data_IF_635177629089
#
_entry.id   IF_635177629089
#
_cell.length_a   1.000
_cell.length_b   1.000
_cell.length_c   1.000
_cell.angle_alpha   90.00
_cell.angle_beta   90.00
_cell.angle_gamma   90.00
#
_symmetry.space_group_name_H-M   'P 1'
#
loop_
_entity.id
_entity.type
_entity.pdbx_description
1 polymer ?
#
# COMPACT_ATOMS: atom_id res chain seq x y z
N UNK A 1 -7.11 2.01 2.98
CA UNK A 1 -6.73 0.96 2.58
C UNK A 1 -6.32 1.87 0.63
N UNK A 2 -4.94 1.49 0.22
CA UNK A 2 -4.91 2.52 -0.93
C UNK A 2 -4.40 1.28 -1.82
N UNK A 3 -5.37 1.42 -3.01
CA UNK A 3 -4.95 0.21 -4.24
C UNK A 3 -4.14 0.56 -4.90
N UNK A 4 -2.59 0.38 -5.29
CA UNK A 4 -2.17 1.15 -6.17
C UNK A 4 -1.23 0.50 -7.40
N UNK A 5 -2.01 -0.94 -7.87
CA UNK A 5 -1.47 -2.14 -8.58
C UNK A 5 -1.46 -1.29 -10.00
N UNK A 6 -1.93 0.07 -10.27
CA UNK A 6 -1.86 0.82 -11.78
C UNK A 6 -0.63 1.89 -11.53
N UNK A 7 -0.13 1.76 -10.00
CA UNK A 7 1.02 3.28 -10.07
C UNK A 7 1.69 3.43 -11.23
N UNK A 8 2.20 2.25 -12.45
CA UNK A 8 2.82 2.49 -13.66
C UNK A 8 2.33 2.60 -14.92
N UNK A 9 0.80 2.96 -14.56
CA UNK A 9 -0.23 3.25 -15.65
C UNK A 9 -0.81 4.57 -16.20
N UNK A 10 0.16 5.76 -15.72
CA UNK A 10 0.08 7.33 -15.87
C UNK A 10 0.18 7.68 -17.18
N UNK A 11 -1.12 7.93 -17.64
CA UNK A 11 -0.51 8.69 -19.24
C UNK A 11 0.07 10.00 -19.24
N UNK A 12 -0.80 11.16 -17.68
CA UNK A 12 -0.38 12.10 -18.17
C UNK A 12 -0.09 12.50 -16.13
N UNK A 13 0.77 13.39 -16.19
CA UNK A 13 0.81 13.70 -14.90
C UNK A 13 1.85 12.34 -13.87
N UNK A 14 1.52 12.54 -12.82
CA UNK A 14 2.77 11.67 -11.63
C UNK A 14 1.52 11.51 -10.56
N UNK A 15 1.48 9.64 -10.44
CA UNK A 15 0.81 9.33 -8.90
C UNK A 15 1.84 9.88 -8.12
N UNK A 16 1.53 10.02 -7.05
CA UNK A 16 1.74 10.30 -5.57
C UNK A 16 0.96 9.33 -4.67
N UNK A 17 2.34 8.31 -4.14
CA UNK A 17 1.38 7.46 -3.40
C UNK A 17 1.05 7.64 -1.58
N UNK A 18 0.10 7.00 -1.79
CA UNK A 18 -0.63 7.45 -0.32
C UNK A 18 0.10 7.36 0.92
N UNK A 19 1.29 6.47 0.96
CA UNK A 19 2.39 6.35 2.02
C UNK A 19 3.16 7.75 1.67
N UNK A 20 3.60 8.34 0.56
CA UNK A 20 4.21 9.44 0.44
C UNK A 20 3.73 10.78 1.00
N UNK A 21 2.32 10.97 0.99
CA UNK A 21 1.36 12.28 1.29
C UNK A 21 1.14 11.85 2.59
N UNK A 22 0.88 10.72 3.13
CA UNK A 22 0.68 10.65 4.98
C UNK A 22 2.23 10.61 5.67
N UNK A 23 3.45 10.24 5.08
CA UNK A 23 4.49 11.01 5.44
C UNK A 23 5.08 12.24 5.48
N UNK A 24 4.61 12.86 4.36
CA UNK A 24 4.28 14.81 4.28
C UNK A 24 3.31 15.12 5.24
N UNK A 25 2.24 14.38 5.64
CA UNK A 25 1.18 15.39 6.51
C UNK A 25 1.88 14.98 7.70
N UNK A 26 2.32 13.80 8.34
CA UNK A 26 2.94 13.45 9.48
C UNK A 26 3.74 14.89 10.13
N UNK A 27 4.51 14.81 8.89
CA UNK A 27 5.63 16.08 9.21
C UNK A 27 5.48 17.86 9.19
N UNK A 28 4.46 17.85 8.47
CA UNK A 28 3.93 19.14 8.42
C UNK A 28 2.96 19.45 9.60
N UNK A 29 1.61 18.25 9.82
CA UNK A 29 1.24 18.33 10.90
C UNK A 29 1.19 17.40 11.89
N UNK A 30 2.12 17.46 13.16
CA UNK A 30 2.24 16.41 13.87
C UNK A 30 1.71 16.13 14.41
N UNK A 31 0.99 14.96 14.92
CA UNK A 31 -0.02 14.52 16.13
C UNK A 31 -1.56 14.31 15.44
N UNK A 32 -1.50 14.50 14.47
CA UNK A 32 -2.61 15.05 13.73
C UNK A 32 -3.11 14.08 12.39
N UNK A 33 -2.61 12.79 11.83
CA UNK A 33 -2.22 12.10 10.97
C UNK A 33 -1.48 10.89 11.78
N UNK A 34 -0.80 10.38 12.66
CA UNK A 34 -0.07 9.88 13.51
C UNK A 34 -0.67 8.39 13.83
N UNK A 35 -1.94 8.28 14.11
CA UNK A 35 -3.19 7.48 14.36
C UNK A 35 -3.43 7.08 13.20
N UNK A 36 -3.01 7.23 11.51
CA UNK A 36 -3.69 6.71 10.41
C UNK A 36 -2.91 5.49 9.93
N UNK A 37 -3.92 4.48 9.82
CA UNK A 37 -3.61 3.25 9.59
C UNK A 37 -3.75 3.57 8.14
N UNK A 38 -2.36 2.39 7.61
CA UNK A 38 -2.35 2.80 6.10
C UNK A 38 -1.67 1.13 5.41
N UNK A 39 -2.60 0.47 4.78
CA UNK A 39 -2.42 -0.80 4.04
C UNK A 39 -1.84 -0.08 2.51
N UNK A 40 -1.22 -0.26 1.91
CA UNK A 40 -0.99 0.51 0.31
C UNK A 40 -1.04 -0.88 -0.15
N UNK A 41 -1.52 -1.66 -1.53
CA UNK A 41 -1.39 -2.41 -1.73
C UNK A 41 -0.62 -2.03 -3.58
N UNK A 42 0.25 -3.15 -4.27
CA UNK A 42 0.44 -3.25 -5.18
C UNK A 42 1.28 -4.77 -6.01
N UNK A 43 0.96 -5.04 -7.23
CA UNK A 43 0.56 -5.92 -7.70
C UNK A 43 2.05 -6.09 -8.96
N UNK A 44 2.44 -7.23 -9.06
CA UNK A 44 3.40 -6.88 -10.71
C UNK A 44 2.45 -7.55 -12.10
N UNK A 45 1.10 -7.86 -10.94
CA UNK A 45 0.05 -8.49 -12.59
C UNK A 45 -0.06 -7.58 -13.13
N UNK A 46 0.08 -5.91 -13.40
CA UNK A 46 -0.23 -4.94 -13.65
C UNK A 46 0.60 -3.86 -14.51
N UNK A 47 1.35 -3.75 -15.08
CA UNK A 47 2.07 -2.80 -15.91
C UNK A 47 2.58 -3.33 -17.00
N UNK A 48 3.52 -2.46 -17.02
CA UNK A 48 3.74 -2.07 -19.27
C UNK A 48 4.68 -3.56 -18.91
N UNK A 49 5.17 -4.06 -18.15
CA UNK A 49 6.04 -5.15 -18.61
C UNK A 49 5.10 -6.66 -17.92
N UNK A 50 3.95 -6.90 -18.26
CA UNK A 50 3.10 -7.51 -18.02
C UNK A 50 3.44 -9.21 -18.02
N UNK A 51 4.12 -9.30 -16.41
CA UNK A 51 3.89 -10.78 -15.88
C UNK A 51 2.80 -11.66 -15.07
N UNK A 52 1.64 -11.62 -16.04
CA UNK A 52 0.13 -11.87 -15.76
C UNK A 52 0.44 -13.48 -15.25
N UNK A 53 1.54 -14.12 -15.67
CA UNK A 53 1.60 -15.55 -15.15
C UNK A 53 2.31 -16.08 -13.41
N UNK A 54 2.71 -14.72 -12.96
CA UNK A 54 3.71 -15.11 -12.04
C UNK A 54 2.68 -14.57 -10.32
N UNK A 55 1.34 -14.34 -10.14
CA UNK A 55 0.78 -13.91 -9.46
C UNK A 55 1.03 -13.65 -8.23
N UNK A 56 2.22 -12.55 -8.37
CA UNK A 56 2.64 -12.02 -6.90
C UNK A 56 2.65 -10.38 -7.37
N UNK A 57 2.75 -10.27 -5.69
CA UNK A 57 2.18 -9.14 -4.96
C UNK A 57 2.63 -8.86 -3.60
N UNK A 58 2.57 -7.58 -2.92
CA UNK A 58 3.03 -6.61 -2.29
C UNK A 58 1.70 -5.58 -0.75
N UNK A 59 1.81 -5.79 0.13
CA UNK A 59 0.87 -4.33 0.51
C UNK A 59 2.34 -4.39 1.78
N UNK A 60 1.76 -3.04 1.86
CA UNK A 60 2.64 -2.06 3.11
C UNK A 60 1.72 -1.33 4.17
N UNK A 61 1.90 -1.81 5.27
CA UNK A 61 1.50 -1.64 6.72
C UNK A 61 2.23 -0.42 7.18
N UNK A 62 1.54 0.46 7.52
CA UNK A 62 1.63 1.91 8.54
C UNK A 62 0.88 2.04 9.27
N UNK A 63 1.41 2.34 10.40
CA UNK A 63 0.66 2.66 11.68
C UNK A 63 -0.35 2.03 11.96
N UNK A 64 -0.67 0.30 11.49
CA UNK A 64 -1.33 -0.79 12.00
C UNK A 64 -1.51 -0.79 13.54
N UNK A 65 -3.02 -1.26 13.81
CA UNK A 65 -2.84 -1.77 15.56
C UNK A 65 -2.41 -3.18 15.78
N UNK A 66 -1.56 -3.28 16.80
CA UNK A 66 -1.02 -4.48 17.10
C UNK A 66 -2.00 -5.34 16.72
N UNK A 67 -2.84 -5.55 17.41
CA UNK A 67 -3.71 -6.31 17.61
C UNK A 67 -4.58 -7.13 15.69
N UNK A 68 -4.33 -6.02 15.46
CA UNK A 68 -4.59 -6.31 13.88
C UNK A 68 -3.59 -7.18 13.67
N UNK A 69 -2.24 -6.72 13.45
CA UNK A 69 -1.04 -7.23 13.18
C UNK A 69 -0.92 -8.54 13.34
N UNK A 70 -0.75 -8.69 14.80
CA UNK A 70 -0.87 -9.69 15.46
C UNK A 70 -2.26 -11.44 14.34
N UNK A 71 -3.38 -10.57 14.05
CA UNK A 71 -4.35 -11.69 13.58
C UNK A 71 -4.36 -11.64 12.17
N UNK A 72 -2.91 -10.77 11.50
CA UNK A 72 -2.50 -10.81 10.44
C UNK A 72 -1.26 -12.23 9.65
N UNK A 73 -0.76 -12.46 11.64
CA UNK A 73 0.64 -12.58 11.36
C UNK A 73 -0.03 -14.62 11.97
N UNK A 74 -1.07 -14.72 12.06
CA UNK A 74 -1.81 -15.85 12.79
C UNK A 74 -2.79 -16.47 11.82
N UNK A 75 -3.57 -15.63 11.06
CA UNK A 75 -4.35 -15.80 9.83
C UNK A 75 -4.04 -14.50 8.84
N UNK A 76 -2.88 -15.23 8.03
CA UNK A 76 -2.66 -15.01 7.10
C UNK A 76 -3.40 -14.61 5.76
N UNK A 77 -4.08 -13.88 4.88
CA UNK A 77 -4.65 -14.14 3.90
C UNK A 77 -4.00 -15.21 2.43
N UNK A 78 -5.15 -16.48 2.13
CA UNK A 78 -4.89 -17.19 1.20
C UNK A 78 -4.37 -16.31 -0.07
N UNK A 79 -2.71 -17.30 -0.31
CA UNK A 79 -1.68 -17.20 -1.38
C UNK A 79 -2.32 -17.61 -2.98
N UNK A 80 -3.05 -16.37 -3.53
CA UNK A 80 -3.98 -16.59 -4.74
C UNK A 80 -3.09 -17.35 -5.88
#
# INVERSE_FOLDING_TARGET
MADEVYQTNVFIGKLHSFKRVLSQLQKEEPGKYDNVELASLNSVSKGKVGECGHRGGYFELVGLDGQCLVELMVNPPPII
#
